data_IF_631906407680
#
_entry.id   IF_631906407680
#
_cell.length_a   1.000
_cell.length_b   1.000
_cell.length_c   1.000
_cell.angle_alpha   90.00
_cell.angle_beta   90.00
_cell.angle_gamma   90.00
#
_symmetry.space_group_name_H-M   'P 1'
#
loop_
_entity.id
_entity.type
_entity.pdbx_description
1 polymer ?
#
# COMPACT_ATOMS: atom_id res chain seq x y z
N UNK A 1 23.93 -4.20 7.14
CA UNK A 1 23.32 -3.27 6.89
C UNK A 1 21.90 -3.77 6.11
N UNK A 2 20.44 -3.06 6.20
CA UNK A 2 19.58 -3.64 5.49
C UNK A 2 19.17 -3.00 4.43
N UNK A 3 18.83 -4.04 3.76
CA UNK A 3 18.25 -3.47 1.72
C UNK A 3 16.89 -3.00 1.68
N UNK A 4 16.97 -1.75 1.28
CA UNK A 4 15.69 -1.34 1.32
C UNK A 4 14.82 -1.68 -0.31
N UNK A 5 15.68 -2.42 -0.87
CA UNK A 5 15.42 -2.55 -2.30
C UNK A 5 14.27 -2.54 -2.68
N UNK A 6 13.69 -3.72 -1.63
CA UNK A 6 12.53 -4.87 -1.88
C UNK A 6 11.71 -3.73 -1.64
N UNK A 7 11.33 -2.58 0.00
CA UNK A 7 10.37 -2.37 0.27
C UNK A 7 10.48 -1.30 -0.72
N UNK A 8 11.01 -0.20 -1.41
CA UNK A 8 10.60 0.84 -2.73
C UNK A 8 10.59 0.51 -3.89
N UNK A 9 10.66 -1.01 -4.28
CA UNK A 9 10.37 -1.59 -5.19
C UNK A 9 8.42 -1.79 -5.29
N UNK A 10 8.25 -1.97 -3.55
CA UNK A 10 6.72 -2.58 -3.75
C UNK A 10 6.37 -0.91 -3.95
N UNK A 11 6.67 0.11 -2.97
CA UNK A 11 6.22 1.21 -3.33
C UNK A 11 5.53 1.98 -4.56
N UNK A 12 6.91 1.86 -5.43
CA UNK A 12 7.38 2.30 -6.72
C UNK A 12 6.06 1.31 -7.46
N UNK A 13 5.59 0.13 -6.73
CA UNK A 13 4.30 -0.29 -7.86
C UNK A 13 3.17 0.45 -7.61
N UNK A 14 3.02 0.90 -6.29
CA UNK A 14 1.81 1.51 -5.07
C UNK A 14 1.67 2.47 -6.43
N UNK A 15 2.41 3.49 -6.61
CA UNK A 15 2.64 4.90 -7.21
C UNK A 15 2.88 4.75 -8.60
N UNK A 16 2.63 3.36 -9.23
CA UNK A 16 2.24 3.69 -10.46
C UNK A 16 1.02 3.06 -10.70
N UNK A 17 0.22 3.06 -9.90
CA UNK A 17 -0.93 2.77 -9.73
C UNK A 17 -0.77 1.02 -10.52
N UNK A 18 -0.20 -0.16 -10.37
CA UNK A 18 0.25 -1.25 -11.10
C UNK A 18 0.06 -2.67 -10.07
N UNK A 19 -1.47 -2.51 -10.03
CA UNK A 19 -2.25 -3.80 -9.38
C UNK A 19 -1.48 -5.07 -9.25
N UNK A 20 -1.24 -5.45 -10.74
CA UNK A 20 -0.81 -6.72 -10.97
C UNK A 20 1.01 -6.85 -10.89
N UNK A 21 1.54 -5.82 -10.63
CA UNK A 21 2.91 -5.57 -10.42
C UNK A 21 3.01 -5.94 -9.07
N UNK A 22 1.83 -4.82 -7.95
CA UNK A 22 1.95 -5.05 -6.44
C UNK A 22 1.89 -6.49 -5.83
N UNK A 23 0.74 -7.01 -6.62
CA UNK A 23 0.46 -8.65 -6.03
C UNK A 23 1.95 -9.44 -6.65
N UNK A 24 2.93 -9.36 -7.39
CA UNK A 24 4.02 -10.26 -7.33
C UNK A 24 4.84 -10.49 -6.31
N UNK A 25 4.53 -9.14 -5.54
CA UNK A 25 4.94 -9.55 -4.20
C UNK A 25 4.68 -10.14 -3.11
N UNK A 26 3.55 -10.43 -3.22
CA UNK A 26 2.66 -11.05 -2.73
C UNK A 26 2.55 -12.57 -2.35
N UNK A 27 2.35 -13.54 -1.61
CA UNK A 27 2.26 -14.61 -2.03
C UNK A 27 0.63 -15.02 -2.57
N UNK A 28 0.30 -16.14 -2.85
CA UNK A 28 -1.15 -16.75 -3.29
C UNK A 28 -2.15 -16.55 -2.74
N UNK A 29 -1.85 -16.45 -1.24
CA UNK A 29 -3.08 -15.91 0.03
C UNK A 29 -2.82 -15.21 1.05
N UNK A 30 -2.44 -14.35 0.47
CA UNK A 30 -1.73 -13.16 0.84
C UNK A 30 -2.66 -12.93 1.35
N UNK A 31 -2.73 -11.84 2.42
CA UNK A 31 -3.95 -11.32 3.10
C UNK A 31 -3.69 -9.74 2.84
N UNK A 32 -4.39 -8.43 2.59
CA UNK A 32 -4.27 -7.23 2.43
C UNK A 32 -5.44 -6.79 3.20
N UNK A 33 -4.96 -5.75 4.12
CA UNK A 33 -6.13 -4.86 5.08
C UNK A 33 -5.37 -3.39 4.46
N UNK A 34 -6.43 -2.73 4.50
CA UNK A 34 -6.57 -1.52 3.96
C UNK A 34 -7.19 -0.67 4.64
N UNK A 35 -6.64 0.01 5.85
CA UNK A 35 -7.28 1.01 6.72
C UNK A 35 -8.21 0.20 7.39
N UNK A 36 -9.73 0.66 7.82
CA UNK A 36 -11.15 0.17 8.33
C UNK A 36 -12.10 -0.85 7.30
N UNK A 37 -11.39 -0.83 6.21
CA UNK A 37 -11.59 -1.98 4.75
C UNK A 37 -11.86 -3.21 5.38
N UNK A 38 -12.71 -4.37 4.99
CA UNK A 38 -12.43 -5.63 5.74
C UNK A 38 -11.45 -6.17 4.84
N UNK A 39 -10.42 -7.19 5.60
CA UNK A 39 -9.46 -7.84 5.13
C UNK A 39 -9.87 -8.75 3.28
N UNK A 40 -9.26 -8.37 2.83
CA UNK A 40 -9.26 -9.01 1.08
C UNK A 40 -7.80 -10.07 0.98
N UNK A 41 -8.27 -11.71 0.65
CA UNK A 41 -7.80 -12.54 0.82
C UNK A 41 -7.23 -13.35 -0.54
N UNK A 42 -6.16 -13.19 -0.73
CA UNK A 42 -5.61 -13.97 -2.17
C UNK A 42 -5.56 -13.02 -2.81
N UNK A 43 -4.70 -13.00 -4.23
CA UNK A 43 -4.32 -12.77 -4.91
C UNK A 43 -6.19 -12.20 -6.25
N UNK A 44 -6.60 -13.10 -6.38
CA UNK A 44 -7.72 -13.06 -7.07
C UNK A 44 -8.28 -12.29 -6.31
N UNK A 45 -8.62 -11.50 -5.23
CA UNK A 45 -9.93 -10.66 -4.55
C UNK A 45 -9.11 -9.43 -4.61
N UNK A 46 -7.59 -9.92 -4.35
CA UNK A 46 -6.42 -8.68 -3.97
C UNK A 46 -6.06 -7.19 -5.32
N UNK A 47 -6.07 -8.36 -6.32
CA UNK A 47 -5.97 -7.39 -7.76
C UNK A 47 -7.05 -6.91 -8.47
N UNK A 48 -8.44 -7.71 -8.04
CA UNK A 48 -9.70 -6.23 -8.38
C UNK A 48 -9.67 -5.52 -7.47
N UNK A 49 -9.20 -5.59 -6.08
CA UNK A 49 -9.25 -4.57 -5.16
C UNK A 49 -8.69 -3.44 -5.43
N UNK A 50 -7.37 -3.79 -5.72
CA UNK A 50 -6.58 -2.71 -5.84
C UNK A 50 -6.83 -1.95 -7.24
N UNK A 51 -7.24 -2.56 -8.46
CA UNK A 51 -7.43 -2.16 -9.43
C UNK A 51 -8.59 -1.08 -8.96
N UNK A 52 -9.52 -1.47 -8.10
CA UNK A 52 -10.47 -0.53 -8.27
C UNK A 52 -10.30 0.34 -7.06
N UNK A 53 -9.24 0.54 -6.40
CA UNK A 53 -8.86 1.49 -5.74
C UNK A 53 -8.20 2.49 -6.39
N UNK A 54 -7.26 1.72 -7.46
CA UNK A 54 -6.58 2.88 -8.35
C UNK A 54 -7.19 3.92 -9.07
N UNK A 55 -7.99 2.99 -9.39
CA UNK A 55 -9.40 3.82 -10.46
C UNK A 55 -9.73 4.96 -9.76
N UNK A 56 -10.29 5.13 -8.67
CA UNK A 56 -11.12 5.82 -7.54
C UNK A 56 -10.26 7.06 -7.19
N UNK A 57 -8.74 7.01 -7.94
CA UNK A 57 -7.66 8.17 -7.40
C UNK A 57 -6.94 8.55 -8.68
N UNK A 58 -6.64 9.52 -8.87
CA UNK A 58 -5.41 10.01 -9.73
C UNK A 58 -4.12 9.02 -10.01
N UNK A 59 -4.00 8.78 -8.45
CA UNK A 59 -2.63 8.53 -8.15
C UNK A 59 -2.27 8.81 -6.90
N UNK A 60 -0.91 8.11 -6.00
CA UNK A 60 -0.53 8.19 -5.20
C UNK A 60 1.11 8.67 -5.10
N UNK A 61 1.46 9.10 -4.64
CA UNK A 61 3.03 9.66 -4.09
C UNK A 61 3.38 9.19 -2.64
N UNK A 62 4.30 8.30 -2.47
CA UNK A 62 5.08 8.14 -1.12
C UNK A 62 6.37 8.70 -1.03
N UNK A 63 6.40 9.52 0.02
CA UNK A 63 7.98 9.95 0.66
C UNK A 63 8.29 9.89 2.11
N UNK A 64 9.51 10.13 2.47
CA UNK A 64 9.51 10.32 3.97
C UNK A 64 9.71 8.80 4.84
N UNK A 65 10.18 7.87 3.92
CA UNK A 65 9.78 6.15 4.46
C UNK A 65 10.56 6.43 5.42
N UNK A 66 10.81 5.65 6.57
CA UNK A 66 11.39 5.27 7.40
C UNK A 66 10.92 3.75 7.68
N UNK A 67 11.51 2.78 7.73
CA UNK A 67 11.62 1.05 7.93
C UNK A 67 12.36 0.57 8.88
N UNK A 68 12.02 -0.44 9.21
CA UNK A 68 12.41 -1.12 10.40
C UNK A 68 12.82 -2.59 10.22
N UNK A 69 13.00 -3.32 9.99
CA UNK A 69 13.52 -5.04 10.12
C UNK A 69 12.62 -5.58 11.52
N UNK A 70 11.78 -6.25 11.50
CA UNK A 70 11.52 -6.95 12.61
C UNK A 70 11.54 -8.47 12.01
N UNK A 71 11.04 -9.60 13.29
CA UNK A 71 10.69 -10.89 12.77
C UNK A 71 10.25 -11.10 12.03
N UNK A 72 9.34 -10.98 12.31
CA UNK A 72 7.61 -11.55 11.01
C UNK A 72 8.39 -10.37 9.43
N UNK A 73 9.21 -9.23 9.36
CA UNK A 73 9.24 -8.90 8.20
C UNK A 73 9.27 -7.68 8.28
N UNK A 74 8.82 -6.16 8.29
CA UNK A 74 9.08 -5.13 8.48
C UNK A 74 7.92 -4.47 8.45
N UNK A 75 8.00 -3.21 9.30
CA UNK A 75 7.47 -1.97 9.56
C UNK A 75 8.10 -0.86 8.74
N UNK A 76 6.74 -0.03 8.34
CA UNK A 76 7.67 0.77 7.34
C UNK A 76 6.52 2.11 7.85
N UNK A 77 6.94 3.72 8.25
CA UNK A 77 6.25 4.58 8.38
C UNK A 77 6.39 5.56 7.34
N UNK A 78 5.82 6.43 7.04
CA UNK A 78 6.07 7.56 6.08
C UNK A 78 5.09 8.19 5.50
N UNK A 79 5.17 9.29 4.59
CA UNK A 79 3.62 10.41 4.05
C UNK A 79 3.42 9.49 2.52
N UNK A 80 1.94 9.47 2.39
CA UNK A 80 0.97 9.42 1.60
C UNK A 80 0.25 10.19 1.15
N UNK A 81 0.90 10.66 -0.26
CA UNK A 81 -0.21 12.02 -0.80
C UNK A 81 -1.04 11.33 -2.12
N UNK A 82 -2.40 11.52 -1.57
CA UNK A 82 -3.47 11.13 -2.56
C UNK A 82 -3.40 12.32 -3.87
N UNK A 83 -3.64 11.90 -5.09
CA UNK A 83 -4.24 12.70 -6.21
C UNK A 83 -5.79 12.27 -6.37
N UNK A 84 -6.72 13.01 -5.90
CA UNK A 84 -8.18 12.63 -6.62
C UNK A 84 -8.34 13.46 -7.89
N UNK A 85 -9.43 12.86 -8.50
CA UNK A 85 -9.55 13.08 -9.78
C UNK A 85 -10.02 14.67 -10.05
N UNK A 86 -9.72 15.42 -8.80
CA UNK A 86 -10.36 16.64 -9.80
C UNK A 86 -8.66 17.56 -9.17
N UNK A 87 -7.92 16.66 -9.31
CA UNK A 87 -6.39 17.47 -8.70
C UNK A 87 -5.63 17.82 -7.42
N UNK A 88 -6.95 17.69 -6.72
CA UNK A 88 -6.71 18.06 -5.58
C UNK A 88 -6.12 17.03 -4.28
N UNK A 89 -5.01 17.25 -3.75
CA UNK A 89 -4.32 16.82 -2.80
C UNK A 89 -4.85 16.05 -1.74
N UNK A 90 -4.50 14.83 -0.86
CA UNK A 90 -4.76 14.52 0.13
C UNK A 90 -3.65 14.11 1.01
N UNK A 91 -2.80 14.87 1.60
CA UNK A 91 -1.65 14.01 2.29
C UNK A 91 -2.02 13.34 3.77
N UNK A 92 -1.56 12.03 4.06
CA UNK A 92 -1.49 12.13 5.52
C UNK A 92 -0.31 10.71 5.52
N UNK A 93 -0.19 10.88 7.14
CA UNK A 93 0.69 9.98 7.81
C UNK A 93 0.31 8.18 7.98
N UNK A 94 1.35 7.54 7.40
CA UNK A 94 0.62 6.12 7.20
C UNK A 94 1.54 5.38 8.06
N UNK A 95 1.13 4.13 8.32
CA UNK A 95 2.32 2.91 9.02
C UNK A 95 1.66 1.57 8.09
N UNK A 96 2.97 1.14 7.74
CA UNK A 96 2.97 -0.25 6.82
C UNK A 96 3.47 -1.50 7.08
N UNK A 97 2.93 -2.78 7.80
CA UNK A 97 3.52 -3.58 8.18
C UNK A 97 3.36 -4.75 7.19
N UNK A 98 4.57 -5.49 6.74
CA UNK A 98 4.53 -6.07 5.61
C UNK A 98 5.04 -7.72 6.81
N UNK A 99 4.09 -8.79 6.73
CA UNK A 99 4.89 -10.33 7.33
C UNK A 99 4.60 -10.74 6.37
N UNK A 100 6.52 -11.56 6.35
CA UNK A 100 6.40 -12.14 5.03
C UNK A 100 6.62 -13.13 5.08
N UNK A 101 6.63 -14.37 4.03
CA UNK A 101 7.20 -15.85 3.97
C UNK A 101 8.28 -15.77 2.75
N UNK A 102 9.19 -16.15 3.26
CA UNK A 102 10.15 -15.80 2.19
C UNK A 102 10.80 -14.65 1.76
N UNK A 103 10.48 -14.40 0.76
CA UNK A 103 10.62 -13.43 -0.56
C UNK A 103 9.03 -12.67 -0.55
N UNK A 104 8.40 -13.15 -0.16
CA UNK A 104 6.97 -12.90 -0.53
C UNK A 104 6.11 -12.40 0.55
N UNK A 105 4.81 -11.46 0.47
CA UNK A 105 4.73 -10.52 1.37
C UNK A 105 3.12 -11.65 1.66
N UNK A 106 2.95 -12.03 2.64
CA UNK A 106 1.93 -12.97 3.63
C UNK A 106 0.84 -12.31 4.07
N UNK A 107 1.00 -10.85 4.53
CA UNK A 107 0.05 -9.99 4.94
C UNK A 107 0.57 -8.89 5.24
N UNK A 108 -0.08 -7.71 3.98
CA UNK A 108 -0.06 -6.37 3.63
C UNK A 108 -0.81 -5.60 4.74
N UNK A 109 -0.57 -5.21 5.55
CA UNK A 109 -1.34 -4.35 6.48
C UNK A 109 -1.13 -2.43 6.46
N UNK A 110 -1.85 -2.23 6.02
CA UNK A 110 -2.31 -0.37 5.91
C UNK A 110 -2.32 0.14 6.93
N UNK A 111 -1.89 1.15 7.93
CA UNK A 111 -2.70 1.83 8.96
C UNK A 111 -2.55 3.28 8.28
N UNK A 112 -3.92 4.07 7.77
CA UNK A 112 -4.14 5.45 7.45
C UNK A 112 -5.07 5.76 7.94
N UNK A 113 -5.11 6.90 8.23
CA UNK A 113 -6.82 7.61 7.98
C UNK A 113 -7.01 7.89 6.95
N UNK A 114 -7.68 7.51 6.40
CA UNK A 114 -7.76 7.82 4.65
C UNK A 114 -9.23 8.44 4.89
N UNK A 115 -10.25 9.04 5.79
CA UNK A 115 -11.30 9.19 5.72
C UNK A 115 -11.92 9.68 4.70
N UNK A 116 -10.94 11.18 4.76
CA UNK A 116 -11.16 12.43 3.87
C UNK A 116 -10.82 12.37 2.27
N UNK A 117 -10.06 11.08 1.88
CA UNK A 117 -10.01 10.48 0.49
C UNK A 117 -11.11 11.32 -0.39
N UNK A 118 -12.23 10.49 -0.25
CA UNK A 118 -13.48 10.77 -0.84
C UNK A 118 -14.05 11.96 -1.00
N UNK A 119 -13.69 13.14 0.05
CA UNK A 119 -14.41 14.19 0.24
C UNK A 119 -13.77 15.19 -1.35
N UNK A 120 -14.48 16.11 -1.37
CA UNK A 120 -14.10 16.95 -2.27
C UNK A 120 -12.96 17.65 -1.68
N UNK A 121 -12.05 18.08 -2.25
CA UNK A 121 -11.14 19.30 -1.81
C UNK A 121 -11.82 20.39 -2.18
N UNK A 122 -11.61 21.14 -0.46
CA UNK A 122 -12.15 22.73 -0.64
C UNK A 122 -10.67 23.53 -0.41
#
# INVERSE_FOLDING_TARGET
>A
MQDNSFIQSVFEAVDKSDAHGLAEFMTEDAVFRFSNHPPVTGKGEIIPFLENFFASIKGTRHDQLEFWKIPAGYVMNGRVTYTRHDGSTYPCWFSNTFKMEGDKIREYLIFVDNSLLYQPGN
#
